data_IF_311442944429
#
_entry.id   IF_311442944429
#
_cell.length_a   1.000
_cell.length_b   1.000
_cell.length_c   1.000
_cell.angle_alpha   90.00
_cell.angle_beta   90.00
_cell.angle_gamma   90.00
#
_symmetry.space_group_name_H-M   'P 1'
#
loop_
_entity.id
_entity.type
_entity.pdbx_description
1 polymer ?
#
# COMPACT_ATOMS: atom_id res chain seq x y z
N UNK A 1 23.42 13.24 -23.85
CA UNK A 1 24.01 12.13 -24.93
C UNK A 1 25.59 11.90 -25.64
N UNK A 2 26.20 12.35 -24.96
CA UNK A 2 27.48 12.00 -25.92
C UNK A 2 28.37 11.27 -24.36
N UNK A 3 28.11 11.29 -23.39
CA UNK A 3 29.01 10.39 -22.46
C UNK A 3 28.55 8.75 -22.21
N UNK A 4 27.52 8.25 -22.95
CA UNK A 4 26.82 7.22 -22.71
C UNK A 4 27.31 6.40 -23.66
N UNK A 5 27.64 7.23 -25.10
CA UNK A 5 28.23 6.20 -26.27
C UNK A 5 29.64 5.56 -26.02
N UNK A 6 30.59 6.63 -25.23
CA UNK A 6 31.47 6.32 -25.10
C UNK A 6 32.10 4.98 -24.54
N UNK A 7 31.11 4.66 -23.10
CA UNK A 7 31.21 3.32 -22.33
C UNK A 7 30.95 2.21 -22.80
N UNK A 8 29.75 2.32 -23.65
CA UNK A 8 29.44 1.32 -24.69
C UNK A 8 30.46 0.78 -25.74
N UNK A 9 31.01 1.92 -26.07
CA UNK A 9 32.45 1.17 -27.19
C UNK A 9 33.57 0.97 -26.31
N UNK A 10 34.00 0.95 -25.10
CA UNK A 10 34.98 0.49 -24.34
C UNK A 10 34.70 -0.94 -23.76
N UNK A 11 33.63 -1.32 -23.52
CA UNK A 11 32.54 -2.58 -22.89
C UNK A 11 32.95 -3.21 -24.56
N UNK A 12 32.48 -3.40 -25.74
CA UNK A 12 32.86 -3.95 -26.81
C UNK A 12 34.39 -4.07 -27.14
N UNK A 13 35.39 -3.43 -27.10
CA UNK A 13 36.61 -3.27 -27.10
C UNK A 13 37.12 -4.49 -26.00
N UNK A 14 36.45 -4.62 -25.11
CA UNK A 14 37.16 -5.45 -24.21
C UNK A 14 36.75 -6.82 -24.20
N UNK A 15 35.53 -7.58 -24.89
CA UNK A 15 35.19 -8.55 -25.50
C UNK A 15 35.96 -9.23 -26.31
N UNK A 16 36.53 -8.86 -27.41
CA UNK A 16 37.28 -9.17 -28.14
C UNK A 16 38.89 -9.46 -28.30
N UNK A 17 39.50 -9.26 -26.94
CA UNK A 17 40.82 -9.82 -26.71
C UNK A 17 40.69 -10.69 -25.98
N UNK A 18 40.63 -11.73 -26.90
CA UNK A 18 41.51 -13.43 -26.50
C UNK A 18 42.79 -12.80 -25.74
N UNK A 19 43.05 -13.20 -24.41
CA UNK A 19 44.40 -13.62 -23.60
C UNK A 19 43.51 -14.41 -22.80
N UNK A 20 44.84 -15.40 -22.60
CA UNK A 20 45.26 -16.68 -21.58
C UNK A 20 45.07 -16.76 -20.63
N UNK A 21 44.18 -16.99 -19.61
CA UNK A 21 44.31 -17.20 -18.23
C UNK A 21 43.11 -16.58 -17.22
N UNK A 22 42.18 -17.56 -17.64
CA UNK A 22 40.90 -17.67 -16.77
C UNK A 22 41.21 -18.24 -15.44
N UNK A 23 40.78 -17.63 -14.25
CA UNK A 23 40.26 -18.20 -13.26
C UNK A 23 40.25 -17.02 -12.28
N UNK A 24 41.34 -16.23 -11.94
CA UNK A 24 41.57 -15.02 -10.57
C UNK A 24 40.90 -13.59 -11.45
N UNK A 25 40.74 -13.27 -12.49
CA UNK A 25 39.99 -11.81 -12.85
C UNK A 25 38.76 -11.96 -12.54
N UNK A 26 38.13 -12.75 -12.82
CA UNK A 26 36.30 -13.17 -12.54
C UNK A 26 35.96 -12.40 -11.07
N UNK A 27 36.65 -12.87 -10.21
CA UNK A 27 36.30 -12.29 -8.46
C UNK A 27 36.67 -11.06 -8.36
N UNK A 28 37.49 -10.41 -8.80
CA UNK A 28 37.54 -9.38 -8.75
C UNK A 28 36.56 -7.91 -9.53
N UNK A 29 35.70 -8.44 -10.02
CA UNK A 29 35.24 -7.93 -11.42
C UNK A 29 34.02 -7.94 -10.73
N UNK A 30 33.23 -9.23 -10.50
CA UNK A 30 32.20 -9.49 -9.82
C UNK A 30 31.93 -9.05 -7.97
N UNK A 31 33.38 -8.93 -7.68
CA UNK A 31 33.74 -7.66 -6.16
C UNK A 31 33.20 -6.58 -6.63
N UNK A 32 33.67 -5.78 -7.46
CA UNK A 32 33.42 -4.51 -7.81
C UNK A 32 31.81 -4.23 -8.26
N UNK A 33 31.36 -5.35 -8.84
CA UNK A 33 30.31 -4.89 -9.15
C UNK A 33 29.05 -5.28 -8.04
N UNK A 34 29.19 -5.90 -7.40
CA UNK A 34 28.74 -6.47 -6.03
C UNK A 34 28.72 -5.21 -4.82
N UNK A 35 29.98 -4.57 -4.96
CA UNK A 35 30.32 -2.88 -4.04
C UNK A 35 29.42 -2.00 -4.57
N UNK A 36 28.74 -1.97 -6.07
CA UNK A 36 28.70 -0.68 -6.51
C UNK A 36 26.84 -1.02 -6.16
N UNK A 37 26.21 -2.28 -6.16
CA UNK A 37 24.81 -2.92 -5.89
C UNK A 37 24.60 -2.22 -4.17
N UNK A 38 25.47 -2.01 -3.33
CA UNK A 38 25.00 -1.66 -2.11
C UNK A 38 24.82 -0.29 -1.72
N UNK A 39 24.45 0.91 -2.82
CA UNK A 39 24.90 2.10 -2.05
C UNK A 39 23.57 2.61 -3.46
N UNK A 40 22.41 2.23 -3.84
CA UNK A 40 21.65 2.68 -4.54
C UNK A 40 21.00 4.06 -3.25
N UNK A 41 21.73 5.08 -3.34
CA UNK A 41 21.03 6.94 -2.68
C UNK A 41 20.15 6.68 -3.73
N UNK A 42 18.82 6.84 -2.90
CA UNK A 42 17.60 7.37 -3.73
C UNK A 42 17.35 8.27 -4.34
N UNK A 43 17.26 8.14 -5.16
CA UNK A 43 16.93 9.33 -6.35
C UNK A 43 15.99 9.94 -5.81
N UNK A 44 16.15 11.49 -6.65
CA UNK A 44 15.10 12.41 -6.58
C UNK A 44 13.92 11.67 -6.85
N UNK A 45 12.60 12.21 -5.86
CA UNK A 45 11.40 11.98 -6.26
C UNK A 45 10.69 11.74 -7.41
N UNK A 46 11.09 12.83 -8.12
CA UNK A 46 10.71 12.80 -10.25
C UNK A 46 11.14 11.38 -10.50
N UNK A 47 12.78 10.93 -10.78
CA UNK A 47 13.32 10.04 -11.06
C UNK A 47 12.75 8.60 -10.30
N UNK A 48 12.39 8.70 -9.16
CA UNK A 48 11.60 7.22 -8.54
C UNK A 48 10.12 7.40 -9.45
N UNK A 49 9.57 8.61 -9.38
CA UNK A 49 8.19 8.46 -9.59
C UNK A 49 8.11 8.39 -11.46
N UNK A 50 8.91 8.29 -11.73
CA UNK A 50 9.32 7.97 -13.20
C UNK A 50 9.56 6.60 -13.33
N UNK A 51 10.65 6.25 -12.91
CA UNK A 51 10.50 4.85 -12.82
C UNK A 51 9.34 3.56 -12.43
N UNK A 52 8.28 4.47 -11.57
CA UNK A 52 7.07 3.29 -11.12
C UNK A 52 6.24 3.53 -12.11
N UNK A 53 6.10 4.75 -13.17
CA UNK A 53 5.88 4.84 -14.37
C UNK A 53 5.78 4.02 -15.17
N UNK A 54 7.19 3.58 -15.30
CA UNK A 54 7.63 2.66 -16.94
C UNK A 54 7.74 1.47 -16.23
N UNK A 55 7.09 0.98 -14.99
CA UNK A 55 7.30 -0.53 -14.62
C UNK A 55 6.09 -0.19 -14.81
N UNK A 56 5.08 0.11 -14.14
CA UNK A 56 3.53 0.06 -14.74
C UNK A 56 3.17 -0.28 -16.01
N UNK A 57 3.84 0.34 -16.95
CA UNK A 57 3.38 0.69 -18.21
C UNK A 57 3.73 -0.65 -19.07
N UNK A 58 5.11 -1.09 -18.49
CA UNK A 58 5.53 -2.40 -18.69
C UNK A 58 5.18 -3.75 -18.23
N UNK A 59 4.38 -3.54 -17.01
CA UNK A 59 3.39 -4.65 -16.72
C UNK A 59 2.23 -4.48 -17.46
N UNK A 60 1.70 -3.34 -18.21
CA UNK A 60 0.48 -2.78 -18.76
C UNK A 60 0.69 -4.02 -20.28
N UNK A 61 1.91 -3.66 -20.94
CA UNK A 61 2.43 -3.50 -22.14
C UNK A 61 2.24 -5.91 -21.86
N UNK A 62 2.86 -6.48 -20.79
CA UNK A 62 3.35 -7.84 -20.59
C UNK A 62 1.38 -8.22 -20.69
N UNK A 63 0.87 -7.50 -20.17
CA UNK A 63 -0.38 -8.05 -19.79
C UNK A 63 -1.36 -8.10 -20.67
N UNK A 64 -1.17 -7.53 -22.06
CA UNK A 64 -2.08 -7.88 -23.36
C UNK A 64 -1.19 -8.73 -24.05
N UNK A 65 -1.99 -9.91 -23.25
CA UNK A 65 -1.75 -10.78 -24.40
C UNK A 65 -2.45 -10.86 -26.03
N UNK A 66 -2.06 -11.09 -26.80
CA UNK A 66 -2.67 -10.54 -28.31
C UNK A 66 -3.09 -9.81 -29.06
N UNK A 67 -2.24 -8.84 -29.03
CA UNK A 67 -2.62 -7.71 -30.20
C UNK A 67 -1.24 -8.04 -31.39
N UNK A 68 -0.75 -9.26 -31.33
CA UNK A 68 0.11 -9.04 -32.78
C UNK A 68 -1.21 -9.73 -33.46
N UNK A 69 -1.33 -9.41 -34.63
CA UNK A 69 -1.57 -9.76 -35.67
C UNK A 69 -0.65 -9.87 -36.86
N UNK A 70 -0.55 -11.51 -36.94
CA UNK A 70 0.62 -11.75 -37.48
C UNK A 70 0.36 -11.38 -39.12
N UNK A 71 -1.21 -10.86 -39.35
CA UNK A 71 -1.49 -10.73 -40.69
C UNK A 71 -2.24 -9.39 -41.30
N UNK A 72 -1.84 -8.68 -40.94
CA UNK A 72 -1.22 -7.33 -41.76
C UNK A 72 -2.76 -6.95 -42.90
N UNK A 73 -4.16 -6.80 -41.89
CA UNK A 73 -4.89 -6.21 -42.54
C UNK A 73 -5.58 -5.13 -41.15
N UNK A 74 -5.73 -4.40 -40.91
CA UNK A 74 -6.54 -3.05 -40.24
C UNK A 74 -7.55 -3.68 -40.39
N UNK A 75 -8.14 -4.23 -39.22
CA UNK A 75 -9.65 -4.19 -39.32
C UNK A 75 -9.98 -2.74 -38.72
N UNK A 76 -10.99 -2.54 -38.84
CA UNK A 76 -11.54 -1.66 -39.16
C UNK A 76 -11.85 -1.14 -37.40
N UNK A 77 -11.04 0.24 -37.26
CA UNK A 77 -11.02 1.05 -35.71
C UNK A 77 -11.91 0.54 -34.68
N UNK A 78 -11.82 -0.96 -34.00
CA UNK A 78 -12.41 -1.20 -32.62
C UNK A 78 -12.59 -0.53 -32.15
N UNK A 79 -13.14 0.77 -31.67
CA UNK A 79 -12.88 1.27 -29.86
C UNK A 79 -12.45 0.19 -28.88
N UNK A 80 -11.47 0.01 -28.85
CA UNK A 80 -11.05 -0.81 -27.72
C UNK A 80 -11.16 0.46 -26.00
N UNK A 81 -12.33 0.05 -25.55
CA UNK A 81 -12.69 0.50 -24.59
C UNK A 81 -12.05 0.14 -23.68
N UNK A 82 -10.44 0.16 -23.94
CA UNK A 82 -10.17 -0.33 -22.51
C UNK A 82 -10.54 0.67 -21.29
N UNK A 83 -11.76 -0.28 -20.62
CA UNK A 83 -11.73 -0.27 -19.04
C UNK A 83 -10.32 0.17 -18.68
N UNK A 84 -10.16 1.05 -17.95
CA UNK A 84 -8.79 1.54 -17.69
C UNK A 84 -8.47 0.47 -16.34
N UNK A 85 -9.23 0.16 -15.59
CA UNK A 85 -9.40 0.26 -14.46
C UNK A 85 -10.42 -1.77 -14.28
N UNK A 86 -10.12 -2.74 -15.05
CA UNK A 86 -9.94 -3.85 -14.79
C UNK A 86 -9.91 -4.29 -15.88
N UNK A 87 -8.91 -6.08 -15.89
CA UNK A 87 -8.47 -6.33 -14.75
C UNK A 87 -7.15 -7.02 -14.45
N UNK A 88 -6.54 -6.27 -14.24
CA UNK A 88 -5.16 -6.06 -13.82
C UNK A 88 -4.48 -5.56 -12.72
N UNK A 89 -5.08 -5.28 -11.67
CA UNK A 89 -4.90 -5.41 -10.24
C UNK A 89 -5.07 -7.32 -10.66
N UNK A 90 -3.80 -7.80 -10.08
CA UNK A 90 -3.95 -9.09 -9.35
C UNK A 90 -4.83 -9.09 -8.94
N UNK A 91 -5.88 -9.42 -8.71
CA UNK A 91 -6.98 -9.78 -7.45
C UNK A 91 -6.48 -9.69 -6.27
N UNK A 92 -6.31 -8.27 -5.51
CA UNK A 92 -5.57 -8.12 -4.38
C UNK A 92 -5.88 -9.35 -4.07
N UNK A 93 -4.71 -9.86 -3.61
CA UNK A 93 -4.61 -11.52 -2.80
C UNK A 93 -5.37 -11.01 -1.10
N UNK A 94 -6.37 -11.66 -1.18
CA UNK A 94 -7.37 -11.68 0.03
C UNK A 94 -5.95 -12.22 1.44
N UNK A 95 -6.21 -11.04 1.95
CA UNK A 95 -5.35 -11.22 3.44
C UNK A 95 -6.24 -12.40 4.06
N UNK A 96 -5.64 -13.55 4.19
CA UNK A 96 -6.60 -14.22 5.35
C UNK A 96 -6.11 -14.66 6.69
N UNK A 97 -6.99 -15.39 7.44
CA UNK A 97 -6.47 -15.71 8.73
C UNK A 97 -6.04 -14.21 9.57
N UNK A 98 -6.67 -13.21 9.28
CA UNK A 98 -5.66 -11.98 9.69
C UNK A 98 -6.91 -11.69 10.97
N UNK A 99 -5.81 -11.75 12.42
CA UNK A 99 -6.36 -11.54 13.73
C UNK A 99 -6.73 -9.80 13.20
N UNK A 100 -8.13 -9.11 13.88
CA UNK A 100 -8.40 -7.73 13.88
C UNK A 100 -8.58 -7.60 15.02
N UNK A 101 -8.16 -6.39 15.91
CA UNK A 101 -8.59 -5.53 17.07
C UNK A 101 -9.13 -4.73 17.06
N UNK A 102 -9.72 -3.95 18.21
CA UNK A 102 -10.19 -2.63 17.67
C UNK A 102 -9.89 -1.73 18.94
N UNK A 103 -10.27 -0.48 17.55
CA UNK A 103 -9.28 0.70 18.08
C UNK A 103 -10.22 1.91 17.87
N UNK A 104 -10.65 2.77 18.30
CA UNK A 104 -11.56 4.02 18.11
C UNK A 104 -10.63 5.37 18.17
N UNK A 105 -11.42 6.08 17.81
CA UNK A 105 -10.87 7.93 17.70
C UNK A 105 -10.84 8.26 18.92
N UNK A 106 -9.70 9.13 19.64
CA UNK A 106 -10.00 9.49 21.10
C UNK A 106 -9.75 8.70 21.77
N UNK A 107 -9.28 7.23 21.82
CA UNK A 107 -9.06 6.38 22.54
C UNK A 107 -7.57 6.87 23.48
N UNK A 108 -8.32 6.92 25.17
CA UNK A 108 -6.52 7.37 25.90
C UNK A 108 -5.53 6.30 25.89
N UNK A 109 -4.44 6.27 26.21
CA UNK A 109 -3.79 5.45 26.74
C UNK A 109 -4.47 4.99 27.74
N UNK A 110 -3.91 3.36 27.56
CA UNK A 110 -3.72 2.43 28.67
C UNK A 110 -2.67 1.56 29.14
N UNK A 111 -2.53 1.02 30.80
CA UNK A 111 -1.28 -0.19 30.59
C UNK A 111 -1.15 -0.55 29.45
N UNK A 112 -2.36 -1.09 28.98
CA UNK A 112 -1.95 -2.25 27.55
C UNK A 112 -1.99 -1.29 26.47
N UNK A 113 -1.75 -0.28 26.07
CA UNK A 113 -2.12 0.70 25.15
C UNK A 113 -1.46 2.00 24.96
N UNK A 114 -0.21 2.24 25.67
CA UNK A 114 0.66 3.35 26.09
C UNK A 114 0.35 4.38 24.73
N UNK A 115 -0.21 4.77 23.58
CA UNK A 115 -0.57 5.48 22.67
C UNK A 115 -1.95 6.05 22.67
N UNK A 116 -2.64 7.10 22.70
CA UNK A 116 -3.33 7.82 22.36
C UNK A 116 -4.18 7.67 21.23
N UNK A 117 -5.00 7.68 20.47
CA UNK A 117 -5.34 8.04 19.16
C UNK A 117 -6.72 9.01 19.02
N UNK A 118 -5.97 10.27 19.75
CA UNK A 118 -6.79 11.24 19.98
C UNK A 118 -5.80 12.21 18.44
N UNK A 119 -4.87 11.67 18.05
CA UNK A 119 -4.08 11.58 16.58
C UNK A 119 -4.44 10.91 15.78
N UNK A 120 -3.95 10.69 14.86
CA UNK A 120 -3.85 9.36 13.81
C UNK A 120 -2.26 9.97 12.95
N UNK A 121 -1.77 8.82 12.26
CA UNK A 121 -0.31 8.62 11.80
C UNK A 121 -0.23 10.14 10.45
N UNK A 122 -1.41 10.28 10.44
CA UNK A 122 -1.51 11.58 8.98
C UNK A 122 -2.86 12.66 9.60
N UNK A 123 -3.00 12.44 10.62
CA UNK A 123 -4.20 13.60 11.76
C UNK A 123 -3.69 14.32 12.86
N UNK A 124 -3.05 14.97 12.78
CA UNK A 124 -2.64 15.75 14.29
C UNK A 124 -3.69 16.11 15.00
N UNK A 125 -4.73 15.87 14.52
CA UNK A 125 -6.22 16.78 15.09
C UNK A 125 -7.01 15.73 14.99
N UNK A 126 -6.90 14.16 15.35
CA UNK A 126 -7.62 13.59 14.06
C UNK A 126 -9.38 13.56 15.28
N UNK A 127 -9.21 13.39 16.72
CA UNK A 127 -10.29 13.23 16.98
C UNK A 127 -11.08 15.22 16.85
N UNK A 128 -10.68 15.91 16.97
CA UNK A 128 -11.70 17.25 16.40
C UNK A 128 -12.06 17.02 15.40
N UNK A 129 -11.30 16.63 14.21
CA UNK A 129 -11.52 16.75 12.98
C UNK A 129 -12.74 15.07 12.41
N UNK A 130 -12.57 14.18 13.20
CA UNK A 130 -14.05 13.18 13.34
C UNK A 130 -14.73 14.21 13.86
N UNK A 131 -14.92 14.75 14.45
CA UNK A 131 -15.94 15.59 15.44
C UNK A 131 -16.46 15.39 17.16
N UNK A 132 -15.24 14.25 17.48
CA UNK A 132 -15.49 14.23 18.88
C UNK A 132 -14.77 12.38 19.02
N UNK A 133 -15.05 12.29 20.76
CA UNK A 133 -14.84 10.64 20.95
C UNK A 133 -15.73 9.58 20.08
N UNK A 134 -15.10 8.64 19.55
CA UNK A 134 -15.59 7.84 18.65
C UNK A 134 -16.08 6.52 19.84
N UNK A 135 -17.24 6.91 20.73
CA UNK A 135 -17.42 5.46 21.73
C UNK A 135 -17.74 4.51 21.52
N UNK A 136 -17.07 3.43 21.90
CA UNK A 136 -17.24 2.09 21.42
C UNK A 136 -18.87 1.34 22.22
N UNK A 137 -18.82 1.83 23.17
CA UNK A 137 -19.91 1.97 23.72
C UNK A 137 -21.37 2.47 23.56
N UNK A 138 -21.62 3.84 23.51
CA UNK A 138 -22.71 4.61 23.32
C UNK A 138 -22.59 4.89 21.85
N UNK A 139 -23.44 4.29 20.52
CA UNK A 139 -23.53 4.47 19.54
C UNK A 139 -25.40 4.49 19.06
N UNK A 140 -25.36 5.42 18.02
CA UNK A 140 -26.92 5.21 17.41
C UNK A 140 -26.50 4.78 15.63
N UNK A 141 -27.00 3.87 15.49
CA UNK A 141 -26.48 2.75 14.06
C UNK A 141 -25.04 2.66 14.73
N UNK A 142 -24.27 3.20 13.64
CA UNK A 142 -22.89 2.65 13.54
C UNK A 142 -21.92 4.31 13.89
N UNK A 143 -22.41 5.29 14.62
CA UNK A 143 -21.77 6.23 14.38
C UNK A 143 -21.96 6.45 15.97
N UNK A 144 -20.67 6.95 16.75
CA UNK A 144 -21.70 7.69 18.17
C UNK A 144 -22.87 8.22 18.28
N UNK A 145 -23.21 8.18 19.76
CA UNK A 145 -24.66 8.80 19.80
C UNK A 145 -24.75 10.03 20.36
N UNK A 146 -23.82 10.67 20.53
CA UNK A 146 -23.69 11.89 21.13
C UNK A 146 -23.63 13.03 20.16
N UNK A 147 -23.13 12.97 18.91
CA UNK A 147 -23.08 13.43 17.84
C UNK A 147 -22.65 13.12 15.99
N UNK A 148 -23.02 13.75 14.86
CA UNK A 148 -23.03 13.34 13.87
C UNK A 148 -21.15 13.72 13.31
N UNK A 149 -20.46 12.38 13.40
CA UNK A 149 -19.71 12.52 12.27
C UNK A 149 -18.82 13.07 11.78
N UNK A 150 -17.68 14.04 11.69
CA UNK A 150 -17.14 14.69 10.18
C UNK A 150 -16.57 14.02 9.29
N UNK A 151 -15.93 13.09 10.10
CA UNK A 151 -15.43 11.55 9.05
C UNK A 151 -16.05 10.21 8.79
N UNK A 152 -15.39 9.50 8.31
CA UNK A 152 -16.05 8.46 8.18
C UNK A 152 -15.96 7.21 9.31
N UNK A 153 -17.32 6.65 9.99
CA UNK A 153 -17.09 5.81 10.75
C UNK A 153 -16.39 4.67 10.77
N UNK A 154 -16.49 4.28 9.46
CA UNK A 154 -16.13 3.22 9.02
C UNK A 154 -14.00 3.44 8.80
N UNK A 155 -13.27 2.71 9.59
CA UNK A 155 -12.79 3.47 9.08
C UNK A 155 -11.25 1.96 10.34
N UNK A 156 -10.07 1.92 9.17
CA UNK A 156 -8.78 1.00 10.21
C UNK A 156 -7.62 1.40 10.12
N UNK A 157 -6.44 1.17 10.97
CA UNK A 157 -5.67 0.68 10.40
C UNK A 157 -4.61 -0.45 9.86
N UNK A 158 -3.68 -0.38 9.15
CA UNK A 158 -2.84 -0.98 8.81
C UNK A 158 -1.07 -0.47 9.13
N UNK A 159 -0.45 -1.92 9.26
CA UNK A 159 0.99 -1.57 9.93
C UNK A 159 2.09 -0.94 9.15
N UNK A 160 1.37 0.06 7.99
CA UNK A 160 2.35 1.03 7.51
C UNK A 160 2.13 2.11 7.47
N UNK A 161 3.33 3.36 7.98
CA UNK A 161 3.34 4.59 7.54
C UNK A 161 4.29 4.90 6.11
N UNK A 162 3.72 5.22 5.10
CA UNK A 162 4.42 5.48 4.01
C UNK A 162 4.85 7.23 4.31
N UNK A 163 4.81 7.75 5.29
CA UNK A 163 5.20 8.78 5.64
C UNK A 163 6.51 8.42 6.87
N UNK A 164 7.42 9.32 7.01
CA UNK A 164 8.66 9.62 7.80
C UNK A 164 8.03 10.48 8.77
N UNK A 165 9.20 10.77 10.18
CA UNK A 165 8.47 11.86 11.00
C UNK A 165 8.93 13.07 10.25
N UNK A 166 9.88 13.41 9.36
CA UNK A 166 9.92 14.66 8.79
C UNK A 166 8.98 14.99 7.42
N UNK A 167 7.56 13.96 7.52
CA UNK A 167 7.14 14.33 6.46
C UNK A 167 7.35 13.86 5.24
N UNK A 168 8.65 12.78 4.91
CA UNK A 168 9.12 12.83 3.19
C UNK A 168 8.50 11.21 3.65
N UNK A 169 8.20 11.08 1.71
CA UNK A 169 7.96 9.66 1.74
C UNK A 169 8.92 8.62 1.93
N UNK A 170 8.53 7.53 2.28
CA UNK A 170 10.26 6.48 2.91
C UNK A 170 10.67 6.05 1.48
N UNK A 171 11.49 5.57 1.65
CA UNK A 171 12.19 5.18 0.46
C UNK A 171 11.59 3.60 -0.69
N UNK A 172 11.12 2.73 0.07
CA UNK A 172 10.24 1.53 -0.33
C UNK A 172 8.53 2.15 -1.23
N UNK A 173 8.44 3.21 -0.74
CA UNK A 173 6.85 3.49 -0.82
C UNK A 173 6.41 3.68 -2.39
N UNK A 174 7.25 4.21 -3.00
CA UNK A 174 7.09 4.44 -4.66
C UNK A 174 7.44 2.95 -5.24
N UNK A 175 7.78 2.41 -4.47
CA UNK A 175 8.00 1.12 -5.27
C UNK A 175 6.81 -0.23 -5.08
N UNK A 176 6.58 -0.16 -3.27
CA UNK A 176 5.92 -0.93 -3.13
C UNK A 176 3.95 -1.09 -2.62
N UNK A 177 3.89 0.82 -3.33
CA UNK A 177 2.63 0.93 -2.80
C UNK A 177 1.80 1.22 -4.53
N UNK A 178 1.06 0.53 -4.75
CA UNK A 178 0.33 -0.02 -6.30
C UNK A 178 0.00 1.47 -6.50
N UNK A 179 -0.66 2.28 -6.05
CA UNK A 179 -1.54 3.64 -6.62
C UNK A 179 -0.26 4.90 -6.18
N UNK A 180 0.44 4.69 -5.44
CA UNK A 180 1.69 5.91 -5.15
C UNK A 180 2.06 6.74 -6.33
N UNK A 181 2.17 6.27 -7.62
CA UNK A 181 2.43 7.82 -8.72
C UNK A 181 1.05 8.19 -9.05
N UNK A 182 -0.03 7.58 -9.14
CA UNK A 182 -0.95 8.58 -9.45
C UNK A 182 -1.53 9.10 -8.38
N UNK A 183 -1.72 8.58 -6.97
CA UNK A 183 -1.94 9.80 -5.26
C UNK A 183 -0.71 10.33 -4.79
N UNK A 184 0.49 10.51 -5.35
CA UNK A 184 1.17 11.59 -4.75
C UNK A 184 1.17 13.02 -5.13
N UNK A 185 1.03 13.84 -4.00
CA UNK A 185 0.84 15.44 -4.22
C UNK A 185 1.98 16.03 -3.59
N UNK A 186 3.23 15.19 -2.77
CA UNK A 186 4.28 16.53 -2.46
C UNK A 186 4.68 15.67 -1.01
N UNK A 187 5.66 15.96 -0.64
CA UNK A 187 5.81 15.79 0.75
C UNK A 187 4.70 16.31 2.12
N UNK A 188 4.74 14.96 3.08
CA UNK A 188 3.59 15.14 4.11
C UNK A 188 2.14 15.23 3.87
N UNK A 189 1.70 14.40 2.69
CA UNK A 189 0.31 13.75 2.22
C UNK A 189 0.65 12.77 2.06
N UNK A 190 0.42 11.99 2.74
CA UNK A 190 0.12 10.26 2.80
C UNK A 190 -0.87 9.92 1.37
N UNK A 191 0.01 8.61 0.42
CA UNK A 191 -1.08 8.07 -0.52
C UNK A 191 -2.08 6.89 0.18
N UNK A 192 -1.48 6.74 1.44
CA UNK A 192 -2.24 5.69 2.35
C UNK A 192 -3.44 5.75 2.31
N UNK A 193 -3.32 7.44 3.09
CA UNK A 193 -4.63 8.00 3.99
C UNK A 193 -5.96 7.80 2.67
N UNK A 194 -7.04 7.53 3.18
CA UNK A 194 -8.20 7.30 2.80
C UNK A 194 -8.50 6.19 1.67
N UNK A 195 -7.48 5.23 1.83
CA UNK A 195 -7.19 4.01 0.54
C UNK A 195 -8.59 2.98 1.43
N UNK A 196 -9.33 2.49 0.10
CA UNK A 196 -10.33 1.70 0.60
C UNK A 196 -9.75 0.25 0.79
N UNK A 197 -10.33 -0.55 2.02
CA UNK A 197 -10.11 -1.71 2.12
C UNK A 197 -11.68 -2.40 1.91
N UNK A 198 -12.08 -3.72 1.58
CA UNK A 198 -12.76 -4.84 1.70
C UNK A 198 -12.80 -5.93 2.95
N UNK A 199 -13.13 -6.13 3.35
CA UNK A 199 -13.52 -7.04 4.92
C UNK A 199 -14.62 -7.72 5.04
N UNK A 200 -14.18 -9.00 4.98
CA UNK A 200 -14.91 -9.96 4.94
C UNK A 200 -14.90 -10.86 6.43
N UNK A 201 -15.94 -11.23 6.96
CA UNK A 201 -16.01 -12.27 7.96
C UNK A 201 -17.51 -12.70 8.29
N UNK A 202 -17.65 -14.38 8.16
CA UNK A 202 -18.58 -14.76 8.84
C UNK A 202 -19.86 -14.61 7.53
N UNK A 203 -19.70 -14.67 6.16
CA UNK A 203 -20.58 -14.25 5.02
C UNK A 203 -20.98 -12.70 5.05
N UNK A 204 -20.75 -11.75 6.35
CA UNK A 204 -21.06 -10.35 6.07
C UNK A 204 -19.45 -9.62 5.41
N UNK A 205 -19.74 -8.86 4.44
CA UNK A 205 -18.71 -7.52 3.75
C UNK A 205 -19.01 -6.15 4.34
N UNK A 206 -17.80 -5.81 5.10
CA UNK A 206 -17.81 -4.42 5.05
C UNK A 206 -17.17 -3.79 4.31
N UNK A 207 -16.86 -2.05 4.27
CA UNK A 207 -16.11 -1.96 3.82
C UNK A 207 -15.62 -0.38 4.43
N UNK A 208 -14.47 -0.34 4.59
CA UNK A 208 -13.29 1.16 5.40
C UNK A 208 -12.25 1.81 5.09
N UNK A 209 -12.19 2.81 5.56
CA UNK A 209 -11.02 3.82 5.01
C UNK A 209 -9.71 3.45 6.06
N UNK A 210 -8.63 3.19 5.39
CA UNK A 210 -7.01 3.34 5.73
C UNK A 210 -6.90 4.72 6.55
N UNK A 211 -7.20 4.87 7.88
CA UNK A 211 -7.14 5.95 8.66
C UNK A 211 -6.14 6.08 9.72
N UNK A 212 -5.49 5.10 9.80
CA UNK A 212 -4.35 5.72 11.14
C UNK A 212 -3.18 4.42 10.15
N UNK A 213 -2.08 4.29 11.42
CA UNK A 213 -1.35 3.11 11.01
C UNK A 213 -0.78 2.15 12.57
N UNK A 214 -1.26 1.08 12.59
CA UNK A 214 -1.10 -0.27 13.54
C UNK A 214 -1.64 -1.59 12.76
N UNK A 215 -1.60 -2.22 13.56
CA UNK A 215 -1.00 -2.68 14.86
C UNK A 215 0.29 -2.50 15.04
N UNK A 216 1.25 -2.00 16.21
CA UNK A 216 2.20 -2.33 16.91
C UNK A 216 3.24 -1.72 16.04
N UNK A 217 3.23 -2.13 14.88
CA UNK A 217 4.75 -1.56 13.33
C UNK A 217 3.95 -0.94 12.98
N UNK A 218 4.74 -0.09 11.96
CA UNK A 218 4.68 1.24 11.30
C UNK A 218 5.24 1.32 9.82
N UNK A 219 6.11 -0.40 9.57
CA UNK A 219 6.91 -0.37 8.32
C UNK A 219 6.73 -1.58 7.57
N UNK A 220 5.94 -2.41 8.06
CA UNK A 220 5.81 -3.68 7.35
C UNK A 220 4.86 -4.06 6.14
N UNK A 221 5.54 -3.20 5.00
CA UNK A 221 5.27 -3.30 3.75
C UNK A 221 4.87 -4.44 3.40
N UNK A 222 5.38 -5.53 3.82
CA UNK A 222 6.00 -6.69 3.11
C UNK A 222 4.28 -7.43 3.45
N UNK A 223 4.20 -6.82 4.83
CA UNK A 223 2.33 -7.64 4.76
C UNK A 223 1.03 -7.24 4.33
N UNK A 224 1.34 -5.97 4.25
CA UNK A 224 0.38 -4.50 3.41
C UNK A 224 0.02 -4.90 2.21
N UNK A 225 1.56 -4.72 1.84
CA UNK A 225 1.35 -4.62 0.21
C UNK A 225 1.98 -6.07 -0.74
N UNK A 226 3.02 -6.97 -0.23
CA UNK A 226 2.99 -8.22 -0.15
C UNK A 226 2.48 -9.42 0.01
N UNK A 227 3.04 -10.43 0.49
CA UNK A 227 2.57 -11.80 1.12
C UNK A 227 2.97 -12.33 1.94
N UNK A 228 3.83 -11.52 2.63
CA UNK A 228 3.90 -11.75 4.15
C UNK A 228 2.92 -11.91 5.55
N UNK A 229 2.92 -12.51 6.22
CA UNK A 229 1.61 -12.47 7.31
C UNK A 229 2.09 -11.61 8.51
N UNK A 230 1.61 -11.07 8.99
CA UNK A 230 1.59 -10.00 10.23
C UNK A 230 1.97 -10.55 11.21
N UNK A 231 3.49 -9.64 11.71
CA UNK A 231 4.48 -9.92 12.55
C UNK A 231 3.71 -10.60 13.96
N UNK A 232 4.75 -11.30 14.98
CA UNK A 232 4.24 -11.20 16.27
C UNK A 232 3.70 -10.25 17.08
N UNK A 233 2.56 -10.10 17.54
CA UNK A 233 3.06 -8.69 18.73
C UNK A 233 1.89 -9.28 19.91
N UNK A 234 1.60 -8.72 20.84
CA UNK A 234 1.46 -8.89 22.11
C UNK A 234 -0.45 -9.29 21.78
N UNK A 235 -1.04 -8.61 21.11
CA UNK A 235 -2.24 -8.98 20.05
C UNK A 235 -2.52 -10.51 19.27
N UNK A 236 -1.54 -11.62 19.58
CA UNK A 236 -1.39 -12.56 18.93
C UNK A 236 -1.16 -12.99 16.84
N UNK A 237 -0.40 -11.62 16.72
CA UNK A 237 -0.46 -11.48 15.14
C UNK A 237 -1.48 -10.60 14.54
N UNK A 238 -1.84 -9.72 15.53
CA UNK A 238 -3.23 -8.63 14.64
C UNK A 238 -2.58 -8.08 13.94
N UNK A 239 -3.09 -8.07 12.92
CA UNK A 239 -2.87 -7.32 11.36
C UNK A 239 -3.42 -6.02 10.81
N UNK A 240 -4.66 -5.72 11.44
CA UNK A 240 -5.84 -5.04 11.22
C UNK A 240 -6.38 -4.64 12.50
N UNK A 241 -6.28 -3.17 12.19
CA UNK A 241 -7.31 -2.33 13.96
C UNK A 241 -8.23 -1.96 13.08
N UNK A 242 -9.73 -2.44 13.66
CA UNK A 242 -11.21 -1.71 13.25
C UNK A 242 -11.52 -1.17 14.14
N UNK A 243 -12.33 0.26 13.86
CA UNK A 243 -13.17 0.93 14.29
C UNK A 243 -14.31 0.54 14.82
N UNK A 244 -15.03 1.03 16.25
CA UNK A 244 -16.23 -0.18 16.23
C UNK A 244 -17.60 -0.15 15.43
N UNK A 245 -17.31 0.84 14.59
CA UNK A 245 -18.30 0.84 13.29
C UNK A 245 -18.41 -0.64 12.69
N UNK A 246 -17.22 -0.88 12.13
CA UNK A 246 -17.04 -1.98 11.72
C UNK A 246 -17.20 -3.41 12.26
N UNK A 247 -16.69 -3.06 13.47
CA UNK A 247 -16.82 -4.30 15.00
C UNK A 247 -18.40 -4.78 14.43
N UNK A 248 -19.03 -3.57 15.17
CA UNK A 248 -20.67 -3.69 14.67
C UNK A 248 -21.45 -4.24 13.57
N UNK A 249 -20.97 -3.75 12.67
CA UNK A 249 -21.75 -4.11 11.22
C UNK A 249 -20.66 -5.57 11.07
N UNK A 250 -19.81 -6.53 11.41
CA UNK A 250 -19.25 -7.36 11.30
C UNK A 250 -19.77 -8.49 12.31
N UNK A 251 -20.46 -8.22 13.70
CA UNK A 251 -20.66 -8.40 14.80
C UNK A 251 -19.71 -9.30 15.13
N UNK A 252 -17.99 -8.81 15.27
CA UNK A 252 -16.97 -9.45 15.70
C UNK A 252 -16.77 -9.20 17.12
N UNK A 253 -15.97 -10.03 17.83
CA UNK A 253 -15.31 -9.30 18.51
C UNK A 253 -13.60 -9.25 18.62
N UNK A 254 -13.17 -8.48 19.39
CA UNK A 254 -11.62 -8.24 19.38
C UNK A 254 -10.67 -9.11 19.30
N UNK A 255 -9.34 -9.57 18.15
CA UNK A 255 -9.02 -10.70 18.45
C UNK A 255 -9.35 -11.88 17.49
N UNK A 256 -10.80 -11.81 16.87
CA UNK A 256 -11.18 -12.92 16.28
C UNK A 256 -10.49 -12.41 14.72
N UNK A 257 -10.88 -13.72 13.93
CA UNK A 257 -10.25 -13.22 12.60
C UNK A 257 -10.93 -12.84 11.55
N UNK A 258 -10.64 -12.22 10.58
CA UNK A 258 -10.84 -11.68 9.25
C UNK A 258 -10.02 -11.66 7.95
N UNK A 259 -10.83 -11.50 6.67
CA UNK A 259 -9.79 -11.39 5.09
C UNK A 259 -9.92 -9.92 5.23
N UNK A 260 -9.13 -9.47 4.60
CA UNK A 260 -9.20 -7.94 4.05
C UNK A 260 -8.65 -7.78 2.69
N UNK A 261 -8.94 -7.41 2.10
CA UNK A 261 -8.02 -6.60 0.27
C UNK A 261 -8.38 -5.20 0.72
N UNK A 262 -7.87 -4.50 -0.34
CA UNK A 262 -7.56 -3.33 -1.15
C UNK A 262 -8.44 -3.45 -1.88
N UNK A 263 -9.52 -2.08 -2.31
CA UNK A 263 -10.29 -2.13 -3.25
C UNK A 263 -10.29 -0.24 -3.70
N UNK A 264 -11.00 -0.11 -5.07
CA UNK A 264 -11.03 0.90 -5.21
C UNK A 264 -12.12 1.70 -5.12
N UNK A 265 -12.19 3.25 -4.87
CA UNK A 265 -13.66 4.08 -4.20
C UNK A 265 -14.69 3.59 -5.49
N UNK A 266 -14.77 3.59 -6.68
CA UNK A 266 -15.99 2.86 -7.52
C UNK A 266 -15.95 1.22 -7.24
N UNK A 267 -15.14 0.46 -6.40
CA UNK A 267 -15.45 -0.62 -6.05
C UNK A 267 -16.45 -0.87 -4.82
N UNK A 268 -16.28 0.69 -4.31
CA UNK A 268 -17.27 0.41 -2.67
C UNK A 268 -19.01 0.86 -2.84
N UNK A 269 -19.66 -0.52 -2.91
CA UNK A 269 -21.67 -0.37 -3.12
C UNK A 269 -21.45 0.74 -2.07
N UNK A 270 -22.56 1.33 -2.36
CA UNK A 270 -23.78 2.07 -1.81
C UNK A 270 -24.13 1.52 0.15
N UNK A 271 -23.85 1.79 1.02
CA UNK A 271 -23.74 1.20 2.31
C UNK A 271 -23.37 2.35 3.54
N UNK A 272 -24.01 1.41 4.78
CA UNK A 272 -23.49 2.37 5.87
C UNK A 272 -22.05 2.96 6.11
N UNK A 273 -21.13 2.29 4.88
CA UNK A 273 -19.72 3.26 5.19
C UNK A 273 -19.77 4.46 4.06
N UNK A 274 -20.91 4.59 3.27
CA UNK A 274 -21.01 5.77 2.94
C UNK A 274 -22.03 6.90 3.14
N UNK A 275 -22.05 7.39 4.10
CA UNK A 275 -22.91 8.73 4.82
C UNK A 275 -22.34 9.94 4.73
#
# INVERSE_FOLDING_TARGET
>A
MILLVSIVRFAKTLTDMRLPNFQNARRAIIGCIALAAGSLQAGPMEVRLAAAHDEFLVNRREAIHGLLDPFGVPEVARPVIETPRGPFHKPEDWKRHVVATVFWVGEQPSENNPTANTKSAWDPNWQANFGGYDDPLARDGYAPAGFVPQQNSFYVALPYNDLTSGGKHREEASKVIPWFWEKYRGDGISVCKGHWVEIHRGGRVCYAQWEDVGPFVVDHWQYVFGQERPRLNRNNAAGIDLSPAVRDFLGLRSGEEVEWRFVEDYEVPVGPWRR
#
